data_IF_473642753838
#
_entry.id   IF_473642753838
#
_cell.length_a   1.000
_cell.length_b   1.000
_cell.length_c   1.000
_cell.angle_alpha   90.00
_cell.angle_beta   90.00
_cell.angle_gamma   90.00
#
_symmetry.space_group_name_H-M   'P 1'
#
loop_
_entity.id
_entity.type
_entity.pdbx_description
1 polymer ?
#
# COMPACT_ATOMS: atom_id res chain seq x y z
N UNK A 1 21.56 -18.40 -24.15
CA UNK A 1 20.53 -17.61 -23.33
C UNK A 1 21.43 -18.07 -21.81
N UNK A 2 22.46 -16.81 -21.14
CA UNK A 2 22.99 -16.91 -19.74
C UNK A 2 21.79 -16.17 -19.05
N UNK A 3 21.74 -17.23 -18.14
CA UNK A 3 21.24 -17.42 -16.62
C UNK A 3 22.24 -16.02 -16.01
N UNK A 4 21.55 -15.23 -16.08
CA UNK A 4 22.16 -13.88 -15.28
C UNK A 4 21.77 -14.48 -13.31
N UNK A 5 22.56 -15.17 -12.65
CA UNK A 5 22.74 -15.65 -11.76
C UNK A 5 23.17 -13.98 -11.10
N UNK A 6 21.99 -13.92 -10.09
CA UNK A 6 21.62 -12.81 -9.50
C UNK A 6 23.29 -13.03 -7.81
N UNK A 7 24.22 -13.14 -8.47
CA UNK A 7 24.94 -13.18 -7.25
C UNK A 7 24.71 -12.53 -5.93
N UNK A 8 24.69 -13.19 -4.96
CA UNK A 8 24.37 -12.32 -3.39
C UNK A 8 25.78 -11.77 -3.41
N UNK A 9 25.61 -10.49 -4.29
CA UNK A 9 27.34 -9.75 -3.85
C UNK A 9 27.32 -9.39 -2.49
N UNK A 10 28.43 -9.62 -1.99
CA UNK A 10 28.78 -8.72 -0.50
C UNK A 10 27.75 -8.39 0.20
N UNK A 11 27.70 -8.60 1.72
CA UNK A 11 26.96 -7.79 2.97
C UNK A 11 26.92 -6.35 2.38
N UNK A 12 25.85 -6.03 1.67
CA UNK A 12 25.71 -4.96 2.09
C UNK A 12 25.07 -4.80 3.57
N UNK A 13 26.51 -3.71 4.08
CA UNK A 13 25.58 -3.15 5.39
C UNK A 13 24.70 -1.72 5.31
N UNK A 14 23.37 -2.79 4.99
CA UNK A 14 21.85 -2.11 5.27
C UNK A 14 22.30 -1.55 6.35
N UNK A 15 22.54 -0.38 7.10
CA UNK A 15 21.76 0.26 8.36
C UNK A 15 20.86 -0.15 8.94
N UNK A 16 20.68 -1.39 10.00
CA UNK A 16 19.40 -1.05 10.88
C UNK A 16 18.81 -0.15 11.35
N UNK A 17 19.46 1.12 11.52
CA UNK A 17 18.87 2.36 11.73
C UNK A 17 17.74 3.12 10.68
N UNK A 18 18.23 2.60 9.74
CA UNK A 18 18.28 3.26 8.73
C UNK A 18 16.55 2.93 8.44
N UNK A 19 16.60 0.93 8.19
CA UNK A 19 15.35 0.26 7.91
C UNK A 19 14.54 0.69 9.28
N UNK A 20 14.39 0.34 10.30
CA UNK A 20 13.86 0.89 11.36
C UNK A 20 13.12 2.06 11.27
N UNK A 21 14.11 3.22 10.87
CA UNK A 21 13.34 4.25 10.75
C UNK A 21 12.14 4.39 9.60
N UNK A 22 12.57 4.00 8.58
CA UNK A 22 11.48 3.77 7.16
C UNK A 22 10.20 2.40 7.53
N UNK A 23 10.73 1.71 8.32
CA UNK A 23 9.40 1.24 8.98
C UNK A 23 8.87 1.71 10.08
N UNK A 24 9.05 2.49 11.05
CA UNK A 24 8.34 3.41 11.64
C UNK A 24 7.89 4.93 11.30
N UNK A 25 7.93 5.00 10.17
CA UNK A 25 7.71 6.57 9.50
C UNK A 25 6.62 5.74 7.96
N UNK A 26 6.82 4.74 7.53
CA UNK A 26 5.66 4.74 6.41
C UNK A 26 4.44 3.62 7.45
N UNK A 27 3.21 5.19 7.00
CA UNK A 27 2.09 4.95 7.85
C UNK A 27 0.89 5.16 6.85
N UNK A 28 -0.04 5.01 6.97
CA UNK A 28 -1.27 4.71 6.20
C UNK A 28 -1.67 6.41 5.96
N UNK A 29 -1.52 7.14 4.83
CA UNK A 29 -1.59 8.22 4.16
C UNK A 29 -3.02 8.33 3.23
N UNK A 30 -3.76 9.28 3.73
CA UNK A 30 -4.75 9.59 3.15
C UNK A 30 -5.30 11.01 2.12
N UNK A 31 -4.69 11.54 2.79
CA UNK A 31 -5.06 12.73 1.91
C UNK A 31 -3.36 13.44 1.63
N UNK A 32 -3.41 13.73 0.12
CA UNK A 32 -2.18 13.84 -0.88
C UNK A 32 -2.18 14.70 -1.27
N UNK A 33 -0.98 15.66 -1.91
CA UNK A 33 -0.74 17.16 -2.84
C UNK A 33 -1.10 15.93 -4.76
N UNK A 34 -2.68 16.46 -4.93
CA UNK A 34 -3.29 15.79 -5.94
C UNK A 34 -2.61 16.36 -7.06
N UNK A 35 -2.04 17.42 -7.22
CA UNK A 35 -1.05 18.30 -8.18
C UNK A 35 -0.07 17.69 -8.61
N UNK A 36 0.47 16.76 -7.28
CA UNK A 36 1.96 16.14 -7.91
C UNK A 36 2.27 15.01 -8.07
N UNK A 37 2.50 14.66 -9.45
CA UNK A 37 2.88 13.71 -10.12
C UNK A 37 3.81 12.83 -9.70
N UNK A 38 3.70 11.81 -9.32
CA UNK A 38 4.99 10.16 -9.14
C UNK A 38 5.96 10.12 -10.37
N UNK A 39 7.24 10.57 -9.79
CA UNK A 39 8.02 9.97 -11.16
C UNK A 39 8.44 8.91 -11.74
N UNK A 40 8.29 8.46 -13.17
CA UNK A 40 8.60 7.55 -13.66
C UNK A 40 9.91 6.84 -12.88
N UNK A 41 10.66 7.27 -12.56
CA UNK A 41 11.72 6.22 -11.96
C UNK A 41 11.41 5.83 -10.41
N UNK A 42 10.58 6.55 -9.67
CA UNK A 42 10.05 5.74 -8.39
C UNK A 42 8.92 4.69 -8.70
N UNK A 43 7.56 5.04 -10.08
CA UNK A 43 7.44 3.98 -10.83
C UNK A 43 8.02 2.40 -10.74
N UNK A 44 9.03 2.95 -11.32
CA UNK A 44 10.04 1.95 -11.94
C UNK A 44 10.64 1.00 -10.86
N UNK A 45 10.91 2.04 -9.70
CA UNK A 45 11.14 1.12 -8.46
C UNK A 45 9.99 0.33 -7.56
N UNK A 46 9.18 0.77 -7.84
CA UNK A 46 7.66 0.16 -7.28
C UNK A 46 7.30 -0.74 -8.05
N UNK A 47 7.80 -1.12 -9.62
CA UNK A 47 7.18 -2.41 -10.31
C UNK A 47 8.36 -3.40 -9.97
N UNK A 48 9.54 -2.91 -9.69
CA UNK A 48 10.61 -3.70 -9.02
C UNK A 48 10.47 -4.30 -8.11
N UNK A 49 9.88 -3.95 -7.06
CA UNK A 49 9.47 -3.79 -5.50
C UNK A 49 8.59 -5.26 -5.37
N UNK A 50 7.68 -5.01 -6.33
CA UNK A 50 6.32 -5.60 -6.47
C UNK A 50 7.34 -7.06 -7.24
N UNK A 51 7.77 -6.71 -8.48
CA UNK A 51 8.39 -8.32 -8.76
C UNK A 51 9.63 -9.01 -8.26
N UNK A 52 9.90 -8.53 -7.00
CA UNK A 52 10.95 -9.21 -6.33
C UNK A 52 10.03 -9.60 -5.16
N UNK A 53 8.67 -9.27 -5.03
CA UNK A 53 7.84 -9.73 -3.77
C UNK A 53 8.33 -11.40 -3.95
N UNK A 54 8.18 -11.95 -2.90
CA UNK A 54 8.35 -13.67 -2.54
C UNK A 54 6.62 -14.03 -2.66
N UNK A 55 6.86 -15.23 -3.28
CA UNK A 55 5.40 -16.21 -3.39
C UNK A 55 5.81 -17.32 -2.68
N UNK A 56 4.65 -18.34 -2.02
CA UNK A 56 4.72 -19.21 -1.88
C UNK A 56 4.82 -20.16 -3.02
N UNK A 57 5.76 -21.13 -2.67
CA UNK A 57 6.17 -22.21 -3.72
C UNK A 57 6.76 -21.48 -5.08
N UNK A 58 6.78 -20.33 -5.09
CA UNK A 58 7.39 -19.46 -6.47
C UNK A 58 6.34 -19.51 -7.17
N UNK A 59 4.26 -19.63 -6.71
CA UNK A 59 3.63 -19.86 -7.47
C UNK A 59 3.88 -18.33 -8.57
N UNK A 60 4.10 -17.60 -7.87
CA UNK A 60 3.86 -15.98 -8.88
C UNK A 60 2.17 -15.70 -9.03
N UNK A 61 1.08 -15.95 -8.23
CA UNK A 61 -0.21 -15.81 -8.37
C UNK A 61 -0.14 -14.12 -9.05
N UNK A 62 0.22 -13.25 -8.49
CA UNK A 62 0.06 -12.08 -8.68
C UNK A 62 0.23 -11.14 -10.07
N UNK A 63 -1.07 -10.37 -10.40
CA UNK A 63 -0.68 -9.48 -11.12
C UNK A 63 -0.79 -7.88 -10.85
N UNK A 64 -0.37 -6.83 -11.26
CA UNK A 64 -0.56 -5.65 -11.28
C UNK A 64 -0.91 -4.28 -12.14
N UNK A 65 -2.01 -3.85 -12.24
CA UNK A 65 -2.24 -2.33 -12.82
C UNK A 65 -1.80 -1.21 -12.36
N UNK A 66 -0.86 -0.43 -12.73
CA UNK A 66 -0.62 0.76 -12.77
C UNK A 66 -1.18 1.97 -13.25
N UNK A 67 -1.92 2.56 -12.59
CA UNK A 67 -2.88 3.66 -12.96
C UNK A 67 -2.92 5.27 -12.80
N UNK A 68 -2.51 5.59 -13.69
CA UNK A 68 -1.97 6.83 -13.56
C UNK A 68 -2.71 7.95 -14.69
N UNK A 69 -3.73 7.92 -15.24
CA UNK A 69 -3.88 8.51 -16.10
C UNK A 69 -5.13 9.20 -15.41
N UNK A 70 -5.51 10.71 -15.04
CA UNK A 70 -6.52 10.98 -13.86
C UNK A 70 -7.56 11.00 -13.95
N UNK A 71 -8.23 10.93 -15.39
CA UNK A 71 -9.95 10.35 -15.70
C UNK A 71 -9.97 9.01 -15.16
N UNK A 72 -8.97 8.01 -14.70
CA UNK A 72 -8.92 6.65 -14.43
C UNK A 72 -8.49 6.63 -13.47
N UNK A 73 -7.78 7.46 -12.29
CA UNK A 73 -7.71 7.56 -10.90
C UNK A 73 -8.47 7.99 -10.62
N UNK A 74 -9.89 8.84 -11.00
CA UNK A 74 -10.58 9.48 -10.55
C UNK A 74 -11.60 8.50 -10.22
N UNK A 75 -12.26 7.83 -11.51
CA UNK A 75 -13.05 6.86 -11.68
C UNK A 75 -13.14 5.45 -10.45
N UNK A 76 -11.23 5.20 -10.32
CA UNK A 76 -11.33 4.50 -9.00
C UNK A 76 -11.49 4.72 -7.75
N UNK A 77 -11.47 6.20 -7.49
CA UNK A 77 -11.42 6.96 -6.56
C UNK A 77 -12.97 7.02 -6.15
N UNK A 78 -13.59 7.18 -7.07
CA UNK A 78 -15.25 7.38 -6.88
C UNK A 78 -15.80 6.38 -6.79
N UNK A 79 -15.03 5.01 -6.39
CA UNK A 79 -15.53 3.61 -6.23
C UNK A 79 -15.23 3.08 -4.93
N UNK A 80 -14.16 3.86 -4.42
CA UNK A 80 -13.19 3.71 -3.00
C UNK A 80 -13.90 4.41 -2.13
N UNK A 81 -14.08 3.28 -0.51
CA UNK A 81 -14.07 3.97 0.67
C UNK A 81 -13.07 4.40 1.79
N UNK A 82 -13.27 4.92 1.99
CA UNK A 82 -11.80 5.44 3.11
C UNK A 82 -12.40 5.93 4.81
N UNK A 83 -11.43 5.52 5.21
CA UNK A 83 -11.29 5.79 6.67
C UNK A 83 -12.18 5.47 7.76
N UNK A 84 -12.38 3.98 7.80
CA UNK A 84 -13.62 3.01 8.51
C UNK A 84 -14.00 3.54 9.80
N UNK A 85 -13.03 4.28 10.59
CA UNK A 85 -13.07 4.60 11.85
C UNK A 85 -13.73 6.03 11.99
N UNK A 86 -13.31 6.61 10.87
CA UNK A 86 -14.23 8.54 11.21
C UNK A 86 -15.12 8.72 10.90
N UNK A 87 -16.06 9.41 11.72
CA UNK A 87 -17.09 9.37 11.44
C UNK A 87 -17.35 10.68 10.11
N UNK A 88 -18.65 10.36 9.66
CA UNK A 88 -19.39 11.60 8.40
C UNK A 88 -18.45 11.63 7.43
N UNK A 89 -17.66 10.69 7.10
CA UNK A 89 -16.83 10.52 5.70
C UNK A 89 -15.42 11.23 6.11
N UNK A 90 -15.07 11.82 6.95
CA UNK A 90 -13.87 12.65 7.10
C UNK A 90 -12.53 11.75 6.90
N UNK A 91 -12.73 10.78 6.65
CA UNK A 91 -11.18 10.04 5.97
C UNK A 91 -11.35 9.92 4.26
N UNK A 92 -12.65 10.33 3.54
CA UNK A 92 -11.86 10.69 2.73
C UNK A 92 -11.79 11.42 2.43
N UNK A 93 -10.71 11.66 1.34
CA UNK A 93 -9.59 12.91 0.70
C UNK A 93 -11.06 13.69 -0.28
N UNK A 94 -10.56 15.13 0.11
CA UNK A 94 -11.18 16.21 -1.12
C UNK A 94 -10.66 16.28 -1.95
N UNK A 95 -11.36 17.14 -3.16
CA UNK A 95 -10.73 17.78 -4.54
C UNK A 95 -9.40 18.69 -3.96
N UNK A 96 -8.36 18.05 -4.68
CA UNK A 96 -6.88 18.73 -4.26
C UNK A 96 -6.25 17.61 -3.48
N UNK A 97 -6.74 16.90 -2.73
CA UNK A 97 -6.18 16.13 -1.85
C UNK A 97 -6.15 14.47 -1.96
N UNK A 98 -6.85 14.20 -3.48
CA UNK A 98 -6.71 12.49 -4.20
C UNK A 98 -5.04 12.20 -4.28
N UNK A 99 -5.27 10.65 -4.14
CA UNK A 99 -4.12 10.29 -4.70
C UNK A 99 -3.15 10.40 -6.18
N UNK A 100 -2.33 10.78 -6.18
CA UNK A 100 -1.98 10.73 -7.96
C UNK A 100 -1.91 9.15 -8.45
N UNK A 101 -1.89 8.13 -8.08
CA UNK A 101 -1.64 7.70 -8.73
C UNK A 101 -2.48 6.22 -7.87
N UNK A 102 -2.92 5.18 -8.77
CA UNK A 102 -3.64 3.77 -7.77
C UNK A 102 -2.71 2.71 -8.72
N UNK A 103 -2.09 1.74 -7.54
CA UNK A 103 -1.83 0.58 -8.18
C UNK A 103 -3.22 -1.15 -7.66
N UNK A 104 -3.82 -1.44 -8.51
CA UNK A 104 -4.76 -2.47 -7.86
C UNK A 104 -3.90 -4.12 -8.25
N UNK A 105 -3.77 -4.78 -7.36
CA UNK A 105 -3.33 -5.97 -6.48
C UNK A 105 -4.49 -7.33 -7.10
N UNK A 106 -4.12 -7.91 -7.91
CA UNK A 106 -4.59 -8.97 -8.66
C UNK A 106 -4.30 -10.23 -8.57
N UNK A 107 -5.19 -11.38 -8.26
CA UNK A 107 -4.09 -12.51 -8.09
C UNK A 107 -5.07 -13.69 -9.42
N UNK A 108 -4.46 -14.54 -10.06
CA UNK A 108 -4.62 -15.80 -10.88
C UNK A 108 -5.23 -16.52 -10.51
N UNK A 109 -6.31 -16.82 -10.49
CA UNK A 109 -7.51 -17.84 -10.42
C UNK A 109 -6.93 -19.37 -10.35
N UNK A 110 -6.07 -19.30 -11.29
CA UNK A 110 -5.52 -20.80 -11.34
C UNK A 110 -3.78 -20.96 -10.87
N UNK A 111 -3.57 -19.87 -10.40
CA UNK A 111 -2.29 -20.25 -9.94
C UNK A 111 -2.04 -19.82 -8.12
N UNK A 112 -3.48 -19.40 -7.71
CA UNK A 112 -3.63 -19.13 -6.00
C UNK A 112 -3.15 -20.43 -5.58
N UNK A 113 -3.74 -20.04 -4.32
CA UNK A 113 -3.38 -21.00 -3.35
C UNK A 113 -3.47 -20.73 -1.75
N UNK A 114 -3.83 -21.14 -0.70
CA UNK A 114 -4.08 -20.82 0.60
C UNK A 114 -3.05 -19.92 1.11
N UNK A 115 -2.16 -19.81 0.08
CA UNK A 115 -1.40 -19.07 1.19
C UNK A 115 -1.45 -17.70 0.09
N UNK A 116 -1.99 -17.40 -0.51
CA UNK A 116 -2.10 -15.89 -1.64
C UNK A 116 -2.21 -14.76 -0.90
N UNK A 117 -2.62 -15.03 0.06
CA UNK A 117 -3.02 -13.73 1.06
C UNK A 117 -1.79 -13.01 1.51
N UNK A 118 -0.63 -14.11 2.05
CA UNK A 118 0.43 -13.81 2.36
C UNK A 118 0.98 -13.04 1.49
N UNK A 119 1.32 -14.30 0.42
CA UNK A 119 2.08 -12.99 -1.27
C UNK A 119 1.39 -11.88 -1.35
N UNK A 120 0.22 -11.45 -1.45
CA UNK A 120 -0.76 -10.06 -1.44
C UNK A 120 -0.64 -8.70 -0.45
N UNK A 121 -0.24 -9.86 1.11
CA UNK A 121 0.69 -8.61 1.79
C UNK A 121 1.53 -8.59 2.00
N UNK A 122 2.56 -9.36 1.37
CA UNK A 122 4.21 -9.25 1.10
C UNK A 122 4.43 -8.04 -0.55
N UNK A 123 3.65 -8.21 -1.39
CA UNK A 123 3.62 -7.16 -2.10
C UNK A 123 2.92 -6.08 -1.91
N UNK A 124 2.06 -6.12 -1.33
CA UNK A 124 1.51 -4.51 -1.00
C UNK A 124 2.40 -3.79 0.28
N UNK A 125 3.40 -4.86 0.90
CA UNK A 125 4.46 -3.81 2.02
C UNK A 125 5.57 -3.51 1.29
N UNK A 126 5.74 -4.23 0.02
CA UNK A 126 7.27 -3.88 -0.49
C UNK A 126 6.85 -2.61 -1.49
N UNK A 127 5.33 -2.32 -1.84
CA UNK A 127 5.27 -1.05 -3.08
C UNK A 127 5.16 -0.19 -1.99
N UNK A 128 4.88 -0.31 -0.98
CA UNK A 128 4.08 0.57 -0.03
C UNK A 128 5.58 1.09 0.82
N UNK A 129 6.58 0.57 1.49
CA UNK A 129 7.77 0.41 1.62
C UNK A 129 8.56 1.44 0.46
N UNK A 130 8.70 1.18 -0.57
CA UNK A 130 9.76 1.22 -1.60
C UNK A 130 9.19 2.74 -1.97
N UNK A 131 7.97 2.77 -2.02
CA UNK A 131 6.95 4.43 -2.33
C UNK A 131 7.32 5.47 -1.02
N UNK A 132 7.15 4.60 0.26
CA UNK A 132 8.04 5.52 1.29
C UNK A 132 9.24 6.05 1.29
N UNK A 133 10.41 5.26 0.75
CA UNK A 133 11.62 5.33 0.23
C UNK A 133 11.82 6.52 -0.23
N UNK A 134 11.42 6.97 -1.20
CA UNK A 134 11.19 8.35 -2.31
C UNK A 134 10.04 9.13 -1.65
N UNK A 135 9.81 9.07 -0.65
CA UNK A 135 8.67 10.06 0.36
C UNK A 135 7.10 10.16 -0.24
N UNK A 136 7.07 9.09 -1.07
CA UNK A 136 5.56 8.50 -1.56
C UNK A 136 4.86 8.26 -0.40
N UNK A 137 3.91 8.71 -0.11
CA UNK A 137 2.80 8.15 1.06
C UNK A 137 1.59 7.29 0.50
N UNK A 138 1.07 6.23 1.04
CA UNK A 138 0.43 5.20 0.23
C UNK A 138 -1.01 4.91 1.49
N UNK A 139 -2.00 4.32 0.60
CA UNK A 139 -2.99 3.71 1.44
C UNK A 139 -3.74 2.44 0.73
N UNK A 140 -3.64 1.65 1.45
CA UNK A 140 -4.33 -0.25 0.89
C UNK A 140 -5.48 -0.01 1.04
N UNK A 141 -6.53 -0.47 -0.05
CA UNK A 141 -7.89 0.06 0.21
C UNK A 141 -8.50 -1.48 -0.19
N UNK A 142 -9.15 -2.11 0.67
CA UNK A 142 -9.39 -3.13 0.47
C UNK A 142 -11.50 -2.87 -0.08
N UNK A 143 -11.60 -1.77 0.37
CA UNK A 143 -12.80 -1.27 0.51
C UNK A 143 -13.34 -0.56 -0.82
N UNK A 144 -13.04 -1.82 -1.93
CA UNK A 144 -13.26 -1.05 -3.73
C UNK A 144 -14.26 -1.62 -3.98
N UNK A 145 -15.38 -1.20 -4.69
CA UNK A 145 -16.24 -1.98 -5.51
C UNK A 145 -15.71 -3.44 -6.72
N UNK A 146 -15.36 -4.22 -6.50
CA UNK A 146 -14.53 -4.64 -7.65
C UNK A 146 -15.13 -4.69 -8.98
N UNK A 147 -16.92 -5.01 -8.79
CA UNK A 147 -17.47 -4.77 -10.51
C UNK A 147 -17.40 -3.80 -11.01
N UNK A 148 -17.54 -2.39 -10.61
CA UNK A 148 -16.98 -1.55 -11.65
C UNK A 148 -15.72 -1.78 -11.74
N UNK A 149 -14.37 -1.83 -10.93
CA UNK A 149 -13.20 -1.62 -10.76
C UNK A 149 -12.48 -2.51 -12.43
N UNK A 150 -13.44 -3.74 -12.38
CA UNK A 150 -13.16 -4.71 -13.77
C UNK A 150 -13.65 -4.02 -14.91
N UNK A 151 -14.70 -3.11 -14.85
CA UNK A 151 -15.30 -2.50 -16.05
C UNK A 151 -14.50 -1.27 -16.50
N UNK A 152 -13.87 -0.45 -15.40
CA UNK A 152 -12.88 0.38 -15.63
C UNK A 152 -11.66 -0.02 -15.89
N UNK A 153 -11.09 -1.31 -15.47
CA UNK A 153 -9.37 -1.41 -15.94
C UNK A 153 -9.70 -2.63 -17.10
N UNK A 154 -10.70 -3.06 -17.47
CA UNK A 154 -10.77 -4.47 -18.58
C UNK A 154 -10.24 -5.17 -17.58
N UNK A 155 -10.37 -5.95 -16.52
CA UNK A 155 -9.95 -7.07 -15.76
C UNK A 155 -10.74 -8.43 -16.17
N UNK A 156 -10.33 -9.05 -16.75
CA UNK A 156 -10.75 -10.60 -16.91
C UNK A 156 -11.44 -11.55 -15.51
N UNK A 157 -11.80 -12.20 -16.03
CA UNK A 157 -12.73 -13.52 -15.06
C UNK A 157 -11.67 -14.03 -14.16
N UNK A 158 -10.46 -14.39 -15.26
CA UNK A 158 -9.56 -15.05 -14.87
C UNK A 158 -9.10 -14.67 -13.60
N UNK A 159 -8.72 -13.35 -13.14
CA UNK A 159 -8.28 -12.65 -11.75
C UNK A 159 -9.53 -12.72 -10.58
N UNK A 160 -8.93 -12.37 -9.56
CA UNK A 160 -9.88 -11.66 -8.24
C UNK A 160 -9.10 -10.96 -8.10
N UNK A 161 -10.04 -9.50 -7.63
CA UNK A 161 -9.04 -8.51 -6.88
C UNK A 161 -8.67 -8.48 -5.81
N UNK A 162 -7.66 -8.25 -5.06
CA UNK A 162 -6.88 -8.52 -3.91
C UNK A 162 -7.67 -6.65 -3.28
N UNK A 163 -7.05 -5.72 -3.47
CA UNK A 163 -6.93 -4.30 -3.19
C UNK A 163 -6.65 -3.23 -4.29
N UNK A 164 -7.18 -2.40 -3.97
CA UNK A 164 -5.80 -1.30 -4.30
C UNK A 164 -5.20 -0.27 -3.74
N UNK A 165 -4.37 0.29 -4.21
CA UNK A 165 -3.49 1.09 -3.57
C UNK A 165 -3.48 2.46 -3.80
N UNK A 166 -3.77 3.49 -3.12
CA UNK A 166 -3.73 4.70 -3.45
C UNK A 166 -2.10 5.56 -3.14
N UNK A 167 -1.83 5.99 -3.80
CA UNK A 167 -0.33 6.89 -4.01
C UNK A 167 0.26 8.39 -4.13
N UNK A 168 0.73 8.56 -3.37
CA UNK A 168 0.78 10.50 -3.14
C UNK A 168 1.53 10.93 -2.71
N UNK A 169 2.05 12.27 -2.75
CA UNK A 169 2.62 13.01 -2.08
C UNK A 169 1.78 13.35 -0.21
N UNK A 170 2.00 12.69 0.62
CA UNK A 170 1.22 13.41 1.96
C UNK A 170 1.09 14.88 2.59
N UNK A 171 -0.33 15.13 2.55
CA UNK A 171 -0.51 16.85 2.65
C UNK A 171 -0.86 16.66 4.54
N UNK A 172 -0.79 15.87 5.29
CA UNK A 172 -0.62 15.47 6.67
C UNK A 172 0.50 14.43 7.19
N UNK A 173 0.63 14.69 8.53
CA UNK A 173 1.24 13.63 9.52
C UNK A 173 0.60 12.54 9.54
N UNK A 174 1.07 11.16 10.17
CA UNK A 174 0.60 10.05 10.94
C UNK A 174 1.22 9.85 11.79
N UNK A 175 0.72 9.99 13.33
CA UNK A 175 1.89 9.32 14.32
C UNK A 175 1.22 8.08 14.76
N UNK A 176 2.09 7.17 15.48
CA UNK A 176 1.72 5.94 16.47
C UNK A 176 1.85 6.70 17.37
N UNK A 177 0.49 6.14 18.30
CA UNK A 177 1.20 6.18 20.05
C UNK A 177 0.66 4.88 20.90
N UNK A 178 1.22 4.72 21.72
CA UNK A 178 0.46 3.87 22.54
C UNK A 178 -1.32 3.41 23.03
N UNK A 179 -1.52 2.78 22.86
CA UNK A 179 -2.98 2.52 22.76
C UNK A 179 -3.09 2.61 24.33
N UNK A 180 -4.55 3.32 24.56
CA UNK A 180 -5.15 3.09 26.04
C UNK A 180 -6.24 2.29 25.79
N UNK A 181 -6.50 2.18 27.14
CA UNK A 181 -7.78 1.12 27.24
C UNK A 181 -8.03 0.10 26.66
N UNK A 182 -7.83 -0.66 25.64
CA UNK A 182 -7.82 -1.08 24.58
C UNK A 182 -8.30 -0.71 23.21
N UNK A 183 -8.11 0.49 23.58
CA UNK A 183 -8.78 1.60 22.32
C UNK A 183 -7.88 1.30 21.45
N UNK A 184 -7.75 0.69 20.16
CA UNK A 184 -6.86 1.12 19.18
C UNK A 184 -7.25 1.50 17.63
N UNK A 185 -8.73 2.56 17.74
CA UNK A 185 -8.91 3.08 16.58
C UNK A 185 -8.27 4.75 16.81
N UNK A 186 -8.06 4.45 15.14
CA UNK A 186 -6.97 5.63 14.70
C UNK A 186 -8.14 7.01 14.88
N UNK A 187 -7.79 8.09 15.03
CA UNK A 187 -8.64 9.59 14.75
C UNK A 187 -7.27 10.62 14.16
N UNK A 188 -8.64 11.25 13.97
CA UNK A 188 -7.61 12.95 14.13
C UNK A 188 -7.21 13.71 15.15
N UNK A 189 -6.06 14.61 15.07
CA UNK A 189 -6.11 15.50 16.09
C UNK A 189 -6.84 16.53 15.63
N UNK A 190 -6.65 17.79 16.18
CA UNK A 190 -7.18 19.43 15.78
C UNK A 190 -6.36 19.84 14.23
N UNK A 191 -5.55 19.07 14.49
CA UNK A 191 -4.50 19.91 12.64
C UNK A 191 -4.86 18.76 11.85
N UNK A 192 -5.84 17.50 12.09
CA UNK A 192 -6.07 16.56 11.14
C UNK A 192 -5.19 15.58 10.84
N UNK A 193 -4.31 15.43 11.12
CA UNK A 193 -3.16 14.48 11.18
C UNK A 193 -3.90 13.52 12.09
N UNK A 194 -2.84 12.54 11.79
CA UNK A 194 -3.69 11.04 12.23
C UNK A 194 -2.73 10.67 13.54
N UNK A 195 -3.46 10.13 14.23
CA UNK A 195 -3.26 9.41 15.86
C UNK A 195 -3.62 7.90 15.30
N UNK A 196 -2.24 7.11 15.64
CA UNK A 196 -2.83 5.54 15.68
C UNK A 196 -2.26 4.44 16.39
N UNK A 197 -3.30 4.60 17.38
CA UNK A 197 -3.32 3.54 18.56
C UNK A 197 -2.22 2.47 18.51
N UNK A 198 -1.29 1.85 18.42
CA UNK A 198 -0.76 0.54 18.32
C UNK A 198 -0.92 -0.05 20.07
N UNK A 199 -0.86 -1.52 20.32
CA UNK A 199 -0.80 -2.20 21.45
C UNK A 199 0.98 -2.59 21.70
N UNK A 200 0.82 -2.80 22.94
CA UNK A 200 2.41 -2.42 23.52
C UNK A 200 2.82 -3.79 22.56
N UNK A 201 4.29 -3.79 22.83
CA UNK A 201 4.95 -4.85 22.13
C UNK A 201 4.80 -6.20 22.86
N UNK A 202 5.26 -6.06 24.60
CA UNK A 202 4.70 -7.18 25.52
C UNK A 202 3.64 -8.07 25.06
N UNK A 203 2.25 -7.36 24.88
CA UNK A 203 1.08 -7.90 24.53
C UNK A 203 0.86 -8.87 23.26
N UNK A 204 1.55 -8.53 22.24
CA UNK A 204 1.73 -8.77 20.82
C UNK A 204 2.81 -9.55 20.93
N UNK A 205 4.00 -9.62 21.82
CA UNK A 205 4.87 -10.55 21.18
C UNK A 205 5.15 -11.22 22.43
N UNK A 206 5.30 -12.85 22.40
CA UNK A 206 5.73 -13.71 23.25
C UNK A 206 7.45 -14.50 22.96
N UNK A 207 8.24 -13.94 23.69
CA UNK A 207 9.42 -15.33 24.06
C UNK A 207 9.19 -16.46 24.53
N UNK A 208 10.08 -17.61 24.30
CA UNK A 208 9.70 -18.56 24.80
C UNK A 208 11.67 -19.66 25.19
#
# INVERSE_FOLDING_TARGET
MTLGLIAIKEKRNMNTKELMTLLEERRTYRRFDESRQIPDEVVADMKKSAYLSSSAMNRQPLRYIYVRKPETVNAIFDITSWGGYLPNGEGRPKIGERPAMFVAILSDKELQSKYTAFDEGLAASNLTLTAWAHGVGSCILGSVKHEPLREILGISDEYDISCVIGFGYPTHTSAVVDEVDGDIKYRLDDNKNYIVPKRKIEDTVTEI
#
